data_IF_902417997032
#
_entry.id   IF_902417997032
#
_cell.length_a   1.000
_cell.length_b   1.000
_cell.length_c   1.000
_cell.angle_alpha   90.00
_cell.angle_beta   90.00
_cell.angle_gamma   90.00
#
_symmetry.space_group_name_H-M   'P 1'
#
loop_
_entity.id
_entity.type
_entity.pdbx_description
1 polymer ?
#
# COMPACT_ATOMS: atom_id res chain seq x y z
N UNK A 1 -14.91 -36.56 -33.77
CA UNK A 1 -14.26 -35.88 -34.01
C UNK A 1 -12.90 -35.66 -32.92
N UNK A 2 -11.70 -35.42 -32.55
CA UNK A 2 -11.01 -35.74 -31.49
C UNK A 2 -10.88 -33.95 -31.53
N UNK A 3 -10.68 -33.48 -30.30
CA UNK A 3 -10.64 -32.38 -29.74
C UNK A 3 -9.00 -32.92 -29.82
N UNK A 4 -8.26 -31.58 -30.67
CA UNK A 4 -7.45 -31.75 -30.46
C UNK A 4 -6.75 -31.05 -29.13
N UNK A 5 -5.53 -32.27 -28.31
CA UNK A 5 -4.68 -31.99 -27.18
C UNK A 5 -3.51 -31.20 -27.51
N UNK A 6 -3.77 -29.90 -27.86
CA UNK A 6 -2.64 -29.07 -28.09
C UNK A 6 -2.04 -29.21 -26.66
N UNK A 7 -0.43 -30.00 -26.69
CA UNK A 7 0.31 -29.46 -25.19
C UNK A 7 0.70 -28.19 -24.83
N UNK A 8 -0.14 -27.26 -24.38
CA UNK A 8 0.73 -26.24 -23.04
C UNK A 8 1.19 -26.80 -21.78
N UNK A 9 2.14 -26.54 -21.81
CA UNK A 9 3.21 -26.72 -20.25
C UNK A 9 2.23 -25.99 -19.73
N UNK A 10 1.08 -26.81 -18.76
CA UNK A 10 0.33 -26.00 -17.64
C UNK A 10 1.19 -25.38 -16.29
N UNK A 11 0.91 -24.29 -16.05
CA UNK A 11 1.32 -23.85 -14.95
C UNK A 11 1.96 -24.82 -13.65
N UNK A 12 1.00 -25.66 -13.58
CA UNK A 12 1.30 -26.44 -12.59
C UNK A 12 2.32 -27.94 -12.91
N UNK A 13 2.67 -27.81 -14.01
CA UNK A 13 4.31 -28.76 -14.41
C UNK A 13 5.53 -27.65 -13.53
N UNK A 14 5.59 -26.23 -13.66
CA UNK A 14 6.69 -25.48 -13.40
C UNK A 14 6.56 -25.93 -11.77
N UNK A 15 5.00 -25.41 -10.95
CA UNK A 15 5.02 -26.07 -9.83
C UNK A 15 5.45 -27.06 -9.28
N UNK A 16 5.52 -27.82 -10.12
CA UNK A 16 6.00 -29.60 -9.43
C UNK A 16 7.67 -29.70 -9.83
N UNK A 17 8.46 -28.59 -10.21
CA UNK A 17 9.98 -28.44 -9.98
C UNK A 17 10.31 -28.81 -8.95
N UNK A 18 11.64 -29.61 -9.03
CA UNK A 18 12.51 -29.60 -8.01
C UNK A 18 12.67 -28.09 -7.07
N UNK A 19 12.82 -27.19 -8.34
CA UNK A 19 13.34 -25.64 -7.96
C UNK A 19 12.32 -24.67 -7.38
N UNK A 20 10.67 -25.26 -7.28
CA UNK A 20 10.01 -24.57 -6.82
C UNK A 20 9.67 -25.37 -5.04
N UNK A 21 10.03 -26.13 -5.00
CA UNK A 21 10.14 -27.28 -3.55
C UNK A 21 10.67 -26.57 -2.81
N UNK A 22 11.68 -25.63 -2.09
CA UNK A 22 12.01 -25.02 -0.97
C UNK A 22 10.80 -23.90 -0.98
N UNK A 23 10.44 -23.34 -1.66
CA UNK A 23 9.28 -22.59 -1.45
C UNK A 23 7.73 -22.54 -1.20
N UNK A 24 7.54 -24.25 -1.26
CA UNK A 24 5.97 -25.08 -0.92
C UNK A 24 5.45 -24.15 0.24
N UNK A 25 6.13 -23.62 1.45
CA UNK A 25 5.41 -22.64 2.80
C UNK A 25 4.79 -21.17 1.92
N UNK A 26 5.52 -20.81 0.82
CA UNK A 26 4.33 -19.97 0.27
C UNK A 26 3.67 -20.11 -0.83
N UNK A 27 2.99 -21.21 -1.32
CA UNK A 27 2.38 -21.27 -1.67
C UNK A 27 0.83 -21.42 -1.44
N UNK A 28 -0.31 -20.63 -2.13
CA UNK A 28 -1.65 -19.90 -1.70
C UNK A 28 -2.67 -21.25 -1.50
N UNK A 29 -2.21 -22.27 -2.52
CA UNK A 29 -3.03 -23.50 -3.03
C UNK A 29 -2.12 -24.50 -3.66
N UNK A 30 -2.08 -25.83 -3.01
CA UNK A 30 -1.68 -26.89 -3.68
C UNK A 30 -1.53 -27.14 -4.84
N UNK A 31 -0.91 -27.72 -5.52
CA UNK A 31 -1.18 -28.41 -7.18
C UNK A 31 -1.99 -29.42 -7.22
N UNK A 32 -2.53 -29.60 -8.20
CA UNK A 32 -3.56 -30.74 -8.17
C UNK A 32 -3.26 -31.83 -8.27
N UNK A 33 -1.94 -32.06 -8.42
CA UNK A 33 -1.13 -33.62 -8.16
C UNK A 33 -0.15 -33.35 -8.11
N UNK A 34 1.22 -34.17 -7.38
CA UNK A 34 2.58 -34.53 -7.28
C UNK A 34 3.28 -34.72 -6.02
N UNK A 35 2.54 -33.70 -4.98
CA UNK A 35 2.70 -34.15 -3.36
C UNK A 35 1.84 -34.88 -2.64
N UNK A 36 2.18 -35.86 -1.86
CA UNK A 36 1.83 -36.79 -1.32
C UNK A 36 0.97 -36.27 0.15
N UNK A 37 -0.02 -35.32 -0.22
CA UNK A 37 -0.80 -35.03 0.45
C UNK A 37 -2.48 -34.75 0.28
N UNK A 38 -3.32 -34.67 0.74
CA UNK A 38 -5.26 -34.71 0.50
C UNK A 38 -5.14 -33.00 -0.78
N UNK A 39 -5.97 -33.28 -1.82
CA UNK A 39 -6.19 -32.30 -3.25
C UNK A 39 -6.86 -31.35 -2.92
N UNK A 40 -6.55 -30.34 -2.87
CA UNK A 40 -7.51 -29.13 -3.45
C UNK A 40 -8.42 -28.52 -2.30
N UNK A 41 -7.66 -28.56 -0.86
CA UNK A 41 -7.41 -27.74 0.03
C UNK A 41 -6.33 -26.61 0.39
N UNK A 42 -6.66 -25.61 1.14
CA UNK A 42 -5.58 -24.70 1.39
C UNK A 42 -4.13 -25.44 1.99
N UNK A 43 -3.13 -24.74 1.56
CA UNK A 43 -2.39 -25.97 1.51
C UNK A 43 -1.48 -25.56 3.64
N UNK A 44 -2.29 -25.20 3.97
CA UNK A 44 -1.90 -25.05 5.30
C UNK A 44 -3.54 -24.82 6.57
N UNK A 45 -3.80 -25.55 7.29
CA UNK A 45 -4.84 -25.02 8.64
C UNK A 45 -4.29 -23.97 9.02
N UNK A 46 -4.90 -23.66 9.75
CA UNK A 46 -4.86 -22.21 10.85
C UNK A 46 -3.45 -22.45 11.69
N UNK A 47 -3.13 -23.26 12.26
CA UNK A 47 -2.02 -23.41 12.86
C UNK A 47 -0.93 -23.67 11.92
N UNK A 48 -0.95 -24.31 10.81
CA UNK A 48 0.23 -24.51 9.82
C UNK A 48 0.75 -22.84 9.09
N UNK A 49 -0.49 -22.50 9.42
CA UNK A 49 -0.47 -21.47 8.51
C UNK A 49 0.42 -20.03 9.38
N UNK A 50 0.50 -20.48 11.07
CA UNK A 50 0.83 -19.73 11.93
C UNK A 50 2.06 -20.08 12.53
N UNK A 51 2.50 -21.35 12.10
CA UNK A 51 3.70 -21.86 11.90
C UNK A 51 4.84 -21.24 10.93
N UNK A 52 4.43 -21.13 9.33
CA UNK A 52 5.31 -20.59 8.03
C UNK A 52 5.01 -18.81 8.56
N UNK A 53 3.94 -17.93 9.29
CA UNK A 53 4.47 -17.00 9.73
C UNK A 53 5.51 -16.40 10.63
N UNK A 54 5.55 -17.59 11.42
CA UNK A 54 6.71 -17.61 12.90
C UNK A 54 7.78 -17.69 11.71
N UNK A 55 8.12 -18.94 11.00
CA UNK A 55 9.11 -19.24 10.32
C UNK A 55 10.17 -17.78 9.21
N UNK A 56 8.65 -17.28 8.49
CA UNK A 56 9.02 -16.28 7.67
C UNK A 56 9.50 -15.05 8.40
N UNK A 57 9.03 -14.73 9.53
CA UNK A 57 9.00 -13.49 10.52
C UNK A 57 10.18 -13.70 11.63
N UNK A 58 10.87 -14.88 11.75
CA UNK A 58 12.57 -15.22 12.02
C UNK A 58 13.62 -15.49 11.39
N UNK A 59 13.01 -15.26 10.13
CA UNK A 59 13.73 -15.57 9.11
C UNK A 59 14.16 -13.58 8.62
N UNK A 60 12.86 -13.10 8.50
CA UNK A 60 13.25 -11.74 8.31
C UNK A 60 14.07 -10.77 9.14
N UNK A 61 13.85 -11.34 10.73
CA UNK A 61 14.68 -10.46 12.04
C UNK A 61 15.87 -11.25 12.41
N UNK A 62 16.37 -11.86 11.60
CA UNK A 62 17.59 -12.96 11.73
C UNK A 62 18.58 -11.47 12.33
N UNK A 63 19.40 -12.15 12.93
CA UNK A 63 20.65 -11.23 13.17
C UNK A 63 21.95 -11.28 12.60
N UNK A 64 21.59 -11.32 11.14
CA UNK A 64 22.47 -11.78 9.96
C UNK A 64 22.40 -10.51 8.90
N UNK A 65 21.62 -9.28 9.40
CA UNK A 65 21.37 -8.21 8.56
C UNK A 65 20.55 -8.53 7.20
N UNK A 66 19.37 -9.45 7.03
CA UNK A 66 18.85 -10.28 6.33
C UNK A 66 19.57 -10.99 5.36
N UNK A 67 20.72 -11.55 5.40
CA UNK A 67 21.29 -12.40 4.47
C UNK A 67 20.74 -13.73 4.04
N UNK A 68 20.14 -14.49 5.09
CA UNK A 68 19.33 -15.61 4.70
C UNK A 68 18.07 -15.62 4.10
N UNK A 69 17.41 -14.61 4.17
CA UNK A 69 15.92 -14.41 3.60
C UNK A 69 16.54 -13.32 1.97
N UNK A 70 17.77 -12.91 2.22
CA UNK A 70 18.25 -12.50 0.57
C UNK A 70 18.88 -13.70 -0.20
N UNK A 71 19.39 -14.77 0.77
CA UNK A 71 19.45 -16.06 -0.46
C UNK A 71 18.37 -16.21 -0.33
N UNK A 72 17.03 -16.55 0.11
CA UNK A 72 15.81 -17.06 0.14
C UNK A 72 15.20 -16.86 -1.60
N UNK A 73 14.93 -15.02 -1.70
CA UNK A 73 14.75 -14.39 -2.68
C UNK A 73 15.67 -14.79 -3.65
N UNK A 74 16.76 -14.65 -3.80
CA UNK A 74 17.75 -15.01 -4.99
C UNK A 74 17.04 -16.24 -6.08
N UNK A 75 16.87 -17.41 -4.20
CA UNK A 75 16.95 -18.71 -5.25
C UNK A 75 15.63 -18.69 -5.57
N UNK A 76 14.36 -18.10 -5.09
CA UNK A 76 13.00 -18.00 -5.84
C UNK A 76 13.10 -17.08 -7.19
N UNK A 77 13.50 -16.03 -7.37
CA UNK A 77 14.09 -15.34 -8.70
C UNK A 77 14.70 -16.05 -9.51
N UNK A 78 16.24 -17.06 -9.26
CA UNK A 78 16.74 -17.92 -9.82
C UNK A 78 15.33 -18.89 -10.61
N UNK A 79 14.46 -19.72 -9.60
CA UNK A 79 14.09 -20.91 -10.27
C UNK A 79 12.77 -20.15 -11.18
N UNK A 80 12.21 -18.82 -10.59
CA UNK A 80 11.28 -18.02 -11.66
C UNK A 80 11.72 -17.60 -13.03
N UNK A 81 13.59 -17.57 -12.88
CA UNK A 81 14.26 -17.28 -14.33
C UNK A 81 13.96 -18.39 -15.50
N UNK A 82 14.13 -19.45 -14.74
CA UNK A 82 13.60 -20.39 -15.47
C UNK A 82 12.02 -20.77 -16.43
N UNK A 83 11.41 -19.91 -15.49
CA UNK A 83 9.94 -20.12 -16.24
C UNK A 83 9.91 -19.50 -17.48
N UNK A 84 9.37 -19.90 -18.63
CA UNK A 84 9.25 -18.91 -19.89
C UNK A 84 8.22 -16.94 -19.32
N UNK A 85 9.09 -16.53 -20.11
CA UNK A 85 8.30 -14.90 -19.16
C UNK A 85 6.49 -14.80 -19.32
N UNK A 86 5.89 -15.30 -20.53
CA UNK A 86 4.76 -15.03 -20.55
C UNK A 86 3.64 -15.65 -19.58
N UNK A 87 4.76 -16.58 -18.66
CA UNK A 87 3.98 -17.91 -17.89
C UNK A 87 4.37 -17.16 -16.13
N UNK A 88 5.61 -16.24 -16.10
CA UNK A 88 6.18 -15.57 -14.79
C UNK A 88 5.50 -15.42 -13.86
N UNK A 89 4.29 -14.20 -13.99
CA UNK A 89 3.38 -13.71 -13.57
C UNK A 89 2.67 -14.61 -12.99
N UNK A 90 1.95 -15.66 -13.92
CA UNK A 90 1.00 -16.75 -13.77
C UNK A 90 1.33 -17.42 -12.49
N UNK A 91 3.07 -17.61 -12.62
CA UNK A 91 3.77 -18.46 -11.36
C UNK A 91 3.97 -17.65 -10.15
N UNK A 92 4.30 -16.63 -10.54
CA UNK A 92 4.74 -15.94 -9.22
C UNK A 92 3.66 -15.27 -8.21
N UNK A 93 2.49 -15.58 -8.86
CA UNK A 93 0.75 -15.07 -7.77
C UNK A 93 0.46 -16.31 -7.28
N UNK A 94 1.02 -17.65 -7.57
CA UNK A 94 0.75 -18.61 -6.77
C UNK A 94 1.21 -18.78 -5.52
N UNK A 95 2.17 -17.79 -5.26
CA UNK A 95 3.33 -17.64 -4.20
C UNK A 95 2.33 -16.09 -3.16
N UNK A 96 2.64 -16.49 -2.27
CA UNK A 96 2.33 -15.45 -1.24
C UNK A 96 3.27 -15.37 0.20
N UNK A 97 3.99 -14.35 0.41
CA UNK A 97 4.50 -14.93 1.86
C UNK A 97 3.26 -13.81 2.88
N UNK A 98 3.60 -14.84 4.17
CA UNK A 98 2.95 -14.45 5.15
C UNK A 98 3.69 -14.13 6.47
N UNK A 99 3.48 -12.71 6.48
CA UNK A 99 3.59 -12.22 8.41
C UNK A 99 2.85 -12.17 9.32
N UNK A 100 1.09 -12.40 9.22
CA UNK A 100 0.26 -12.25 9.77
C UNK A 100 0.04 -12.82 11.13
N UNK A 101 -0.24 -11.78 11.87
CA UNK A 101 -0.77 -12.02 13.32
C UNK A 101 0.86 -11.85 14.07
N UNK A 102 2.28 -11.21 13.27
CA UNK A 102 3.23 -11.31 13.80
C UNK A 102 3.14 -10.26 14.70
N UNK A 103 4.04 -10.66 16.41
CA UNK A 103 4.90 -9.59 16.68
C UNK A 103 6.35 -9.65 16.56
N UNK A 104 7.27 -8.61 15.94
CA UNK A 104 8.37 -8.23 15.14
C UNK A 104 9.29 -7.30 16.45
N UNK A 105 8.59 -7.50 17.56
CA UNK A 105 9.26 -6.59 18.73
C UNK A 105 9.28 -5.20 19.12
N UNK A 106 9.72 -4.92 20.16
CA UNK A 106 9.78 -3.43 20.16
C UNK A 106 11.39 -2.79 20.42
N UNK A 107 11.68 -3.27 19.60
CA UNK A 107 13.27 -3.46 18.74
C UNK A 107 13.05 -2.66 17.69
N UNK A 108 14.03 -1.60 16.94
CA UNK A 108 14.18 -1.16 15.64
C UNK A 108 14.20 -2.46 14.57
N UNK A 109 12.87 -2.37 14.02
CA UNK A 109 13.12 -3.02 12.75
C UNK A 109 13.48 -2.89 10.97
N UNK A 110 14.82 -3.11 11.03
CA UNK A 110 15.11 -2.43 9.74
C UNK A 110 14.80 -3.36 8.58
N UNK A 111 14.57 -3.40 7.25
CA UNK A 111 13.89 -4.01 6.42
C UNK A 111 14.21 -3.03 4.98
N UNK A 112 15.31 -1.82 4.79
CA UNK A 112 15.44 -1.15 3.98
C UNK A 112 15.72 -1.67 2.71
N UNK A 113 15.71 -1.61 1.70
CA UNK A 113 16.28 -2.19 0.25
C UNK A 113 15.53 -3.57 0.42
N UNK A 114 14.86 -4.30 1.69
CA UNK A 114 14.54 -5.97 1.08
C UNK A 114 13.61 -6.47 0.07
N UNK A 115 13.73 -7.30 -0.59
CA UNK A 115 12.88 -7.96 -1.64
C UNK A 115 11.85 -8.81 -0.98
N UNK A 116 10.30 -8.65 -1.55
CA UNK A 116 9.78 -9.52 -1.35
C UNK A 116 9.06 -9.76 -2.77
N UNK A 117 9.54 -10.69 -3.49
CA UNK A 117 9.51 -11.60 -4.72
C UNK A 117 7.76 -12.09 -5.03
N UNK A 118 6.72 -11.88 -4.46
CA UNK A 118 5.53 -12.40 -4.45
C UNK A 118 4.66 -11.51 -3.45
N UNK A 119 3.49 -12.35 -3.87
CA UNK A 119 2.49 -11.54 -2.84
C UNK A 119 2.91 -11.53 -1.40
N UNK A 120 2.49 -10.26 -0.51
CA UNK A 120 3.22 -10.07 0.88
C UNK A 120 2.15 -9.73 1.87
N UNK A 121 1.97 -10.26 3.10
CA UNK A 121 0.96 -9.90 4.02
C UNK A 121 1.71 -9.69 5.59
N UNK A 122 1.63 -8.75 5.94
CA UNK A 122 1.76 -8.27 7.33
C UNK A 122 0.02 -7.92 7.98
N UNK A 123 -0.93 -8.74 7.48
CA UNK A 123 -1.99 -8.10 8.23
C UNK A 123 -2.22 -8.57 10.14
N UNK A 124 -2.71 -7.81 10.39
CA UNK A 124 -2.62 -7.76 11.96
C UNK A 124 -1.29 -7.63 12.57
N UNK A 125 -0.54 -7.88 12.11
CA UNK A 125 0.94 -7.52 12.26
C UNK A 125 1.47 -6.27 13.91
N UNK A 126 2.12 -6.51 14.37
CA UNK A 126 2.42 -5.57 15.60
C UNK A 126 4.38 -5.43 15.29
N UNK A 127 4.72 -4.19 14.94
CA UNK A 127 5.94 -3.59 14.97
C UNK A 127 6.32 -3.05 15.99
N UNK A 128 5.98 -3.18 17.36
CA UNK A 128 6.47 -2.77 18.14
C UNK A 128 6.30 -0.90 18.59
N UNK A 129 6.72 -0.72 19.09
CA UNK A 129 7.57 0.65 19.59
C UNK A 129 8.30 1.43 19.05
N UNK A 130 9.59 0.24 18.72
CA UNK A 130 10.40 1.00 17.83
C UNK A 130 10.93 1.46 17.00
N UNK A 131 11.87 2.04 16.40
CA UNK A 131 11.65 2.16 14.36
C UNK A 131 11.50 1.19 13.57
N UNK A 132 10.84 1.39 12.82
CA UNK A 132 10.68 0.54 11.65
C UNK A 132 10.87 1.09 10.39
N UNK A 133 11.87 0.14 9.14
CA UNK A 133 12.17 0.77 8.22
C UNK A 133 12.22 -0.15 7.32
N UNK A 134 11.10 0.34 6.11
CA UNK A 134 10.85 -0.60 5.07
C UNK A 134 11.94 0.56 3.72
N UNK A 135 12.59 1.42 3.87
CA UNK A 135 12.84 2.44 2.90
C UNK A 135 13.77 1.54 1.73
N UNK A 136 13.12 2.34 0.77
CA UNK A 136 13.33 1.02 -0.67
C UNK A 136 13.44 0.04 -0.90
N UNK A 137 12.09 -0.63 -0.13
CA UNK A 137 11.84 -1.78 0.04
C UNK A 137 11.09 -2.01 -1.20
N UNK A 138 11.33 -3.25 -1.83
CA UNK A 138 10.47 -3.40 -3.31
C UNK A 138 9.36 -4.85 -2.70
N UNK A 139 8.16 -4.65 -3.20
CA UNK A 139 7.06 -5.55 -3.20
C UNK A 139 6.64 -6.22 -4.51
N UNK A 140 6.96 -7.46 -5.19
CA UNK A 140 6.88 -7.45 -6.24
C UNK A 140 5.42 -7.94 -6.92
N UNK A 141 4.92 -8.58 -5.86
CA UNK A 141 3.40 -9.30 -5.72
C UNK A 141 2.28 -8.85 -5.98
N UNK A 142 1.47 -9.01 -6.19
CA UNK A 142 0.08 -8.09 -6.54
C UNK A 142 -0.85 -8.07 -5.73
N UNK A 143 -0.89 -8.69 -4.19
CA UNK A 143 -1.64 -8.62 -2.76
C UNK A 143 -0.19 -7.95 -2.25
N UNK A 144 -0.08 -6.97 -1.56
CA UNK A 144 1.04 -6.04 -0.54
C UNK A 144 -0.46 -5.91 0.64
N UNK A 145 -0.37 -6.28 1.57
CA UNK A 145 -1.50 -5.91 2.21
C UNK A 145 -0.44 -5.63 4.06
N UNK A 146 -0.51 -4.53 4.38
CA UNK A 146 -0.86 -4.51 5.91
C UNK A 146 -1.63 -3.72 6.69
N UNK A 147 -2.67 -4.66 6.24
CA UNK A 147 -4.04 -4.11 6.87
C UNK A 147 -4.43 -4.53 8.52
N UNK A 148 -4.73 -3.68 9.34
CA UNK A 148 -4.80 -4.09 10.51
C UNK A 148 -3.61 -3.89 11.77
N UNK A 149 -2.38 -3.86 10.86
CA UNK A 149 -1.18 -3.81 11.73
C UNK A 149 -1.03 -2.54 12.54
N UNK A 150 0.13 -2.67 13.66
CA UNK A 150 0.35 -1.57 14.06
C UNK A 150 1.81 -1.29 14.35
N UNK A 151 1.68 0.01 13.90
CA UNK A 151 3.04 0.43 13.97
C UNK A 151 2.95 1.20 15.39
N UNK A 152 4.11 1.19 16.43
CA UNK A 152 4.25 2.27 17.61
C UNK A 152 5.09 3.19 17.62
N UNK A 153 5.23 3.50 18.28
CA UNK A 153 6.00 5.46 18.47
C UNK A 153 7.23 5.69 18.06
N UNK A 154 7.58 4.98 17.31
CA UNK A 154 9.00 5.41 16.32
C UNK A 154 9.18 5.54 15.18
N UNK A 155 10.17 6.06 14.86
CA UNK A 155 10.06 6.55 13.07
C UNK A 155 9.75 5.58 11.89
N UNK A 156 8.59 5.59 11.57
CA UNK A 156 8.29 4.96 10.55
C UNK A 156 8.08 5.19 9.24
N UNK A 157 9.24 4.30 8.05
CA UNK A 157 9.59 5.09 6.64
C UNK A 157 9.49 4.01 5.78
N UNK A 158 8.58 3.82 4.82
CA UNK A 158 8.57 3.39 3.45
C UNK A 158 8.77 4.28 2.36
N UNK A 159 10.11 5.39 2.94
CA UNK A 159 10.90 6.44 1.76
C UNK A 159 11.19 5.49 0.77
N UNK A 160 10.76 5.85 -0.70
CA UNK A 160 10.95 5.56 -1.77
C UNK A 160 10.90 3.59 -2.43
N UNK A 161 9.77 3.13 -1.39
CA UNK A 161 9.51 1.66 -1.18
C UNK A 161 8.80 1.70 -2.60
N UNK A 162 8.95 0.40 -3.10
CA UNK A 162 7.93 -0.03 -4.42
C UNK A 162 7.22 -1.41 -3.78
N UNK A 163 5.75 -0.78 -4.46
CA UNK A 163 4.50 -1.36 -4.28
C UNK A 163 3.84 -2.31 -5.68
N UNK A 164 4.10 -3.15 -5.89
CA UNK A 164 4.34 -3.75 -7.61
C UNK A 164 5.19 -3.42 -8.32
N UNK A 165 5.29 -4.43 -9.28
CA UNK A 165 6.23 -4.44 -10.33
C UNK A 165 5.88 -5.21 -11.48
N UNK A 166 4.65 -5.34 -11.95
CA UNK A 166 4.06 -6.35 -12.98
C UNK A 166 3.51 -5.65 -13.75
N UNK A 167 2.82 -6.14 -14.78
CA UNK A 167 1.61 -5.22 -15.94
C UNK A 167 0.58 -5.65 -14.82
N UNK A 168 0.10 -6.49 -14.40
CA UNK A 168 -1.30 -6.97 -13.73
C UNK A 168 -1.90 -5.83 -12.35
N UNK A 169 -2.81 -5.38 -12.27
CA UNK A 169 -3.29 -4.78 -11.45
C UNK A 169 -2.44 -4.99 -10.09
N UNK A 170 -2.29 -4.33 -9.18
CA UNK A 170 -1.69 -4.73 -7.71
C UNK A 170 -3.51 -4.30 -7.11
N UNK A 171 -2.90 -4.92 -5.48
CA UNK A 171 -3.79 -4.43 -4.79
C UNK A 171 -3.12 -4.39 -3.08
N UNK A 172 -2.93 -2.92 -2.72
CA UNK A 172 -2.73 -2.74 -2.08
C UNK A 172 -3.07 -1.69 -0.64
N UNK A 173 -2.62 -2.43 0.70
CA UNK A 173 -3.63 -2.24 1.89
C UNK A 173 -2.91 -1.95 3.09
N UNK A 174 -3.51 -0.46 3.31
CA UNK A 174 -2.59 -0.18 4.65
C UNK A 174 -4.12 0.21 5.73
N UNK A 175 -5.33 -0.47 5.31
CA UNK A 175 -6.38 -0.17 5.67
C UNK A 175 -6.28 -0.66 7.22
N UNK A 176 -7.18 0.34 7.90
CA UNK A 176 -7.21 0.35 9.65
C UNK A 176 -5.72 -0.31 9.94
N UNK A 177 -4.83 0.19 9.36
CA UNK A 177 -3.53 0.51 9.98
C UNK A 177 -3.24 1.22 11.85
N UNK A 178 -2.64 1.06 12.54
CA UNK A 178 -2.44 2.13 13.02
C UNK A 178 -1.09 3.00 13.59
N UNK A 179 -0.64 3.41 12.13
CA UNK A 179 0.69 4.34 12.96
C UNK A 179 0.64 4.94 14.13
N UNK A 180 1.97 4.96 14.94
CA UNK A 180 2.07 5.49 16.30
C UNK A 180 2.57 7.16 16.08
N UNK A 181 3.03 7.81 17.03
CA UNK A 181 2.96 9.07 17.07
C UNK A 181 4.26 10.07 17.18
N UNK A 182 5.02 9.58 16.10
CA UNK A 182 5.62 9.63 15.71
C UNK A 182 5.85 9.98 14.01
N UNK A 183 7.15 9.92 13.07
CA UNK A 183 7.03 10.45 11.68
C UNK A 183 6.80 9.40 10.42
N UNK A 184 6.05 9.15 9.99
CA UNK A 184 5.45 8.38 9.13
C UNK A 184 5.83 8.86 7.76
N UNK A 185 6.51 8.28 7.21
CA UNK A 185 7.14 8.85 5.85
C UNK A 185 7.03 8.11 4.46
N UNK A 186 5.95 8.23 3.56
CA UNK A 186 5.88 7.44 2.59
C UNK A 186 6.60 8.53 1.26
N UNK A 187 7.37 8.89 1.00
CA UNK A 187 8.35 9.90 0.34
C UNK A 187 8.77 9.60 -0.87
N UNK A 188 8.55 9.82 -1.91
CA UNK A 188 9.10 9.25 -3.11
C UNK A 188 8.54 7.98 -3.01
N UNK A 189 7.67 7.14 -2.41
CA UNK A 189 7.57 5.98 -2.29
C UNK A 189 6.46 5.62 -4.21
N UNK A 190 6.74 4.52 -4.82
CA UNK A 190 5.84 4.11 -5.81
C UNK A 190 4.68 3.23 -5.49
N UNK A 191 3.47 3.27 -6.11
CA UNK A 191 2.53 2.30 -6.36
C UNK A 191 2.01 1.89 -7.28
N UNK A 192 2.38 0.79 -7.99
CA UNK A 192 1.56 0.73 -9.47
C UNK A 192 -0.01 0.43 -9.66
N UNK A 193 0.03 0.48 -10.76
CA UNK A 193 -1.41 0.39 -11.31
C UNK A 193 -2.43 -0.49 -10.42
N UNK A 194 -3.31 -0.36 -9.93
CA UNK A 194 -4.08 -1.00 -8.91
C UNK A 194 -4.81 -0.55 -7.71
N UNK A 195 -5.61 -1.20 -6.84
CA UNK A 195 -6.17 -0.65 -6.02
C UNK A 195 -5.70 -0.15 -4.74
N UNK A 196 -5.23 1.38 -4.66
CA UNK A 196 -4.55 1.49 -2.93
C UNK A 196 -5.13 2.11 -2.23
N UNK A 197 -5.15 1.58 -1.06
CA UNK A 197 -6.14 1.79 0.10
C UNK A 197 -5.44 2.31 1.45
N UNK A 198 -5.82 2.94 2.18
CA UNK A 198 -5.43 3.87 3.92
C UNK A 198 -6.50 4.27 4.21
N UNK A 199 -7.95 3.04 3.77
CA UNK A 199 -8.87 3.24 4.59
C UNK A 199 -9.17 3.18 5.93
N UNK A 200 -9.52 4.01 7.01
CA UNK A 200 -9.71 3.53 8.44
C UNK A 200 -8.46 3.71 9.07
N UNK A 201 -7.59 4.01 8.50
CA UNK A 201 -6.04 4.00 8.76
C UNK A 201 -6.10 5.14 9.66
N UNK A 202 -5.36 4.97 10.75
CA UNK A 202 -5.37 6.17 12.21
C UNK A 202 -3.65 6.62 12.22
N UNK A 203 -3.46 8.20 12.13
CA UNK A 203 -2.24 8.57 12.12
C UNK A 203 -2.49 9.10 13.46
N UNK A 204 -1.50 8.62 14.34
CA UNK A 204 -1.59 9.40 15.89
C UNK A 204 -0.87 10.70 15.99
N UNK A 205 -0.59 11.37 16.62
CA UNK A 205 -0.69 12.87 16.53
C UNK A 205 1.35 12.62 15.85
N UNK A 206 1.67 13.71 14.50
CA UNK A 206 3.15 13.15 14.29
C UNK A 206 2.88 13.72 13.13
N UNK A 207 4.16 13.73 12.43
CA UNK A 207 4.39 14.24 10.65
C UNK A 207 4.11 12.72 9.89
N UNK A 208 3.32 13.20 9.06
CA UNK A 208 3.03 12.01 8.06
C UNK A 208 3.34 12.80 6.59
N UNK A 209 4.34 11.88 6.05
CA UNK A 209 4.67 12.72 4.27
C UNK A 209 4.97 11.73 3.41
N UNK A 210 3.46 11.91 2.32
CA UNK A 210 3.25 11.53 1.39
C UNK A 210 4.20 12.04 -0.05
N UNK A 211 5.39 13.09 0.16
CA UNK A 211 5.33 13.63 -0.82
C UNK A 211 6.60 13.09 -1.99
N UNK A 212 6.26 13.73 -3.01
CA UNK A 212 6.40 13.07 -4.33
C UNK A 212 6.49 11.85 -4.34
N UNK A 213 5.49 11.06 -3.64
CA UNK A 213 4.99 9.24 -4.09
C UNK A 213 4.37 9.34 -5.11
N UNK A 214 3.95 9.00 -5.77
CA UNK A 214 3.65 8.16 -7.53
C UNK A 214 2.47 6.79 -7.03
N UNK A 215 1.37 7.30 -7.35
CA UNK A 215 0.20 6.52 -7.18
C UNK A 215 -0.02 5.67 -8.89
N UNK A 216 -0.02 4.98 -9.07
CA UNK A 216 -0.31 4.53 -10.62
C UNK A 216 -2.31 4.69 -10.87
N UNK A 217 -2.40 4.40 -12.09
CA UNK A 217 -4.09 4.94 -12.37
C UNK A 217 -4.98 3.82 -11.71
N UNK A 218 -5.20 3.45 -10.52
CA UNK A 218 -5.84 2.46 -10.15
C UNK A 218 -6.37 3.96 -8.99
N UNK A 219 -7.87 2.94 -8.53
CA UNK A 219 -8.05 4.13 -7.49
C UNK A 219 -7.86 4.16 -6.08
N UNK A 220 -7.26 5.55 -5.60
CA UNK A 220 -6.95 5.42 -4.16
C UNK A 220 -7.03 6.43 -3.32
N UNK A 221 -7.24 5.43 -2.04
CA UNK A 221 -8.43 5.79 -0.98
C UNK A 221 -8.02 6.13 0.39
N UNK A 222 -8.56 7.00 1.02
CA UNK A 222 -7.75 7.70 2.15
C UNK A 222 -9.46 8.02 3.14
N UNK A 223 -10.29 6.96 2.42
CA UNK A 223 -11.79 6.87 3.31
C UNK A 223 -11.77 6.86 4.49
N UNK A 224 -12.20 7.87 5.64
CA UNK A 224 -12.14 7.50 6.58
C UNK A 224 -11.09 7.37 7.38
N UNK A 225 -9.91 8.14 6.78
CA UNK A 225 -8.64 7.92 7.75
C UNK A 225 -8.79 9.23 8.90
N UNK A 226 -8.33 9.00 10.15
CA UNK A 226 -7.83 9.77 10.76
C UNK A 226 -6.53 10.38 10.64
N UNK A 227 -6.46 11.53 10.67
CA UNK A 227 -5.03 12.40 10.99
C UNK A 227 -5.28 12.90 12.04
N UNK A 228 -4.30 12.66 13.09
CA UNK A 228 -4.37 13.48 14.21
C UNK A 228 -3.35 15.23 14.27
N UNK A 229 -3.05 15.77 14.96
CA UNK A 229 -2.43 16.64 15.17
C UNK A 229 -0.94 16.75 14.57
N UNK A 230 -0.26 17.42 13.88
CA UNK A 230 1.19 17.51 13.15
C UNK A 230 1.06 17.83 11.73
N UNK A 231 2.31 17.65 10.87
CA UNK A 231 1.92 17.92 9.42
C UNK A 231 1.90 16.95 8.76
N UNK A 232 0.98 16.95 7.88
CA UNK A 232 0.52 16.32 6.80
C UNK A 232 0.92 16.65 5.43
N UNK A 233 1.63 15.92 4.68
CA UNK A 233 2.24 16.94 3.31
C UNK A 233 2.38 15.58 2.15
N UNK A 234 1.48 16.01 1.16
CA UNK A 234 1.17 15.18 -0.04
C UNK A 234 1.68 16.61 -0.96
N UNK A 235 2.73 17.12 -0.86
CA UNK A 235 3.03 17.75 -1.76
C UNK A 235 4.23 16.95 -2.84
N UNK A 236 3.99 17.59 -3.94
CA UNK A 236 4.60 16.81 -5.55
C UNK A 236 4.23 15.61 -5.33
N UNK A 237 3.03 14.91 -4.90
CA UNK A 237 2.50 13.60 -5.26
C UNK A 237 1.46 13.53 -6.64
N UNK A 238 1.74 12.37 -7.18
CA UNK A 238 1.50 12.36 -8.08
C UNK A 238 0.24 11.21 -7.81
N UNK A 239 -0.70 11.09 -8.30
CA UNK A 239 -2.24 10.53 -7.81
C UNK A 239 -2.60 9.77 -9.27
N UNK A 240 -2.43 10.04 -10.08
CA UNK A 240 -2.68 9.01 -11.32
C UNK A 240 -4.08 9.41 -12.02
N UNK A 241 -4.65 8.45 -12.59
CA UNK A 241 -5.90 8.93 -13.31
C UNK A 241 -7.05 7.99 -12.56
N UNK A 242 -6.80 7.02 -11.88
CA UNK A 242 -8.10 6.60 -10.70
C UNK A 242 -8.65 7.72 -10.25
N UNK A 243 -10.22 7.28 -9.41
CA UNK A 243 -10.60 7.65 -8.34
C UNK A 243 -9.63 8.26 -7.01
N UNK A 244 -9.73 8.97 -6.64
CA UNK A 244 -9.09 9.95 -4.96
C UNK A 244 -10.46 9.96 -4.14
N UNK A 245 -10.47 9.38 -2.71
CA UNK A 245 -11.25 9.06 -2.60
C UNK A 245 -10.74 9.43 -0.69
N UNK A 246 -11.29 10.60 -0.28
CA UNK A 246 -11.15 11.03 1.35
C UNK A 246 -12.16 11.34 1.52
N UNK A 247 -13.20 10.99 1.44
CA UNK A 247 -14.25 10.51 2.15
C UNK A 247 -14.55 10.57 3.84
N UNK A 248 -15.12 11.23 4.33
CA UNK A 248 -15.46 11.13 5.99
C UNK A 248 -13.88 10.76 6.46
N UNK A 249 -12.68 10.94 6.04
CA UNK A 249 -11.76 11.54 6.57
C UNK A 249 -11.41 12.77 7.38
N UNK A 250 -10.49 12.64 8.70
CA UNK A 250 -10.41 13.46 9.95
C UNK A 250 -9.25 14.01 9.67
N UNK A 251 -8.79 15.23 9.51
CA UNK A 251 -7.58 15.96 9.79
C UNK A 251 -7.90 17.26 11.02
N UNK A 252 -7.19 16.80 11.86
CA UNK A 252 -7.45 17.24 13.53
C UNK A 252 -7.24 18.68 13.69
N UNK A 253 -6.04 18.87 14.05
CA UNK A 253 -5.32 20.41 13.99
C UNK A 253 -4.27 20.43 13.68
N UNK A 254 -3.98 19.67 12.54
CA UNK A 254 -3.25 19.46 11.29
C UNK A 254 -2.61 20.24 10.43
N UNK A 255 -1.38 20.84 9.71
CA UNK A 255 -1.07 21.76 8.97
C UNK A 255 -0.95 20.27 7.37
N UNK A 256 -2.17 20.01 6.36
CA UNK A 256 -2.53 19.49 5.60
C UNK A 256 -2.17 20.26 4.64
N UNK A 257 -1.09 20.04 3.36
CA UNK A 257 -0.47 20.46 1.96
C UNK A 257 -0.99 19.48 0.75
N UNK A 258 -1.27 19.82 -0.19
CA UNK A 258 -1.27 18.98 -1.40
C UNK A 258 -0.71 20.25 -2.12
N UNK A 259 0.63 20.97 -1.84
CA UNK A 259 1.23 21.42 -2.87
C UNK A 259 1.95 21.27 -4.08
N UNK A 260 1.65 21.82 -5.56
CA UNK A 260 2.43 20.43 -6.13
C UNK A 260 1.37 19.69 -6.72
N UNK A 261 0.83 18.74 -6.18
CA UNK A 261 0.29 18.01 -6.22
C UNK A 261 -0.67 17.35 -7.92
N UNK A 262 0.01 16.79 -8.78
CA UNK A 262 -0.94 16.59 -9.34
C UNK A 262 -1.96 14.79 -9.43
N UNK A 263 -3.24 15.49 -9.10
CA UNK A 263 -4.30 14.70 -8.72
C UNK A 263 -4.87 14.08 -10.32
N UNK A 264 -3.97 14.26 -11.50
CA UNK A 264 -4.76 13.73 -12.64
C UNK A 264 -5.92 13.57 -13.01
N UNK A 265 -6.26 12.56 -13.58
CA UNK A 265 -8.11 12.54 -14.03
C UNK A 265 -8.10 11.88 -13.14
N UNK A 266 -9.85 11.86 -13.10
CA UNK A 266 -10.75 10.94 -12.63
C UNK A 266 -11.22 12.13 -11.09
N UNK A 267 -12.61 11.55 -10.46
CA UNK A 267 -13.30 12.07 -9.10
C UNK A 267 -12.32 12.40 -8.25
N UNK A 268 -11.98 13.29 -7.81
CA UNK A 268 -11.35 13.64 -6.51
C UNK A 268 -13.05 14.06 -5.48
N UNK A 269 -12.78 13.14 -4.17
CA UNK A 269 -13.81 13.24 -3.25
C UNK A 269 -13.64 13.20 -1.77
N UNK A 270 -13.68 14.32 -1.02
CA UNK A 270 -13.63 15.06 0.01
C UNK A 270 -15.17 15.29 1.02
N UNK A 271 -15.78 14.68 0.69
CA UNK A 271 -16.77 14.82 1.06
C UNK A 271 -17.14 14.10 2.50
N UNK A 272 -17.88 14.76 3.06
CA UNK A 272 -18.10 14.53 4.91
C UNK A 272 -16.81 14.30 5.48
N UNK A 273 -15.53 15.21 4.99
CA UNK A 273 -14.27 15.53 5.52
C UNK A 273 -14.65 16.35 6.63
N UNK A 274 -13.97 16.52 7.75
CA UNK A 274 -13.88 16.94 8.86
C UNK A 274 -12.53 17.53 8.91
N UNK A 275 -11.84 18.75 8.41
CA UNK A 275 -10.72 19.67 8.05
C UNK A 275 -9.96 20.27 9.20
N UNK A 276 -11.01 20.05 10.20
CA UNK A 276 -10.59 20.32 12.14
C UNK A 276 -10.23 22.30 11.60
N UNK A 277 -9.76 22.73 12.32
CA UNK A 277 -8.42 24.52 12.48
C UNK A 277 -7.61 24.47 11.84
N UNK A 278 -6.76 23.41 11.26
CA UNK A 278 -5.47 23.65 10.27
C UNK A 278 -5.47 24.65 9.48
N UNK A 279 -4.54 24.44 8.94
CA UNK A 279 -3.66 25.03 7.30
C UNK A 279 -4.00 23.79 6.43
N UNK A 280 -5.04 24.46 5.59
CA UNK A 280 -5.12 22.85 4.13
C UNK A 280 -4.95 24.02 2.73
N UNK A 281 -3.80 23.37 2.58
CA UNK A 281 -3.38 24.25 1.00
C UNK A 281 -2.94 23.62 -0.07
N UNK A 282 -3.44 23.61 -1.31
CA UNK A 282 -3.68 22.70 -2.23
C UNK A 282 -3.41 23.52 -3.61
N UNK A 283 -2.02 24.55 -2.97
CA UNK A 283 -1.02 25.97 -3.93
C UNK A 283 -0.40 24.86 -4.82
N UNK A 284 -0.32 25.30 -6.11
CA UNK A 284 0.01 24.94 -7.24
C UNK A 284 -0.46 23.27 -7.66
N UNK A 285 -1.44 23.22 -7.19
CA UNK A 285 -2.03 21.43 -7.61
C UNK A 285 -2.45 21.89 -8.38
N UNK A 286 -2.75 20.63 -9.61
CA UNK A 286 -3.28 20.31 -10.58
C UNK A 286 -4.46 19.12 -10.61
N UNK A 287 -5.68 19.79 -11.45
CA UNK A 287 -6.87 18.90 -11.10
C UNK A 287 -7.27 18.70 -12.81
N UNK A 288 -7.03 17.27 -12.94
CA UNK A 288 -7.77 16.77 -14.13
C UNK A 288 -9.08 16.81 -14.60
N UNK A 289 -9.45 16.34 -15.71
CA UNK A 289 -11.59 16.26 -15.71
C UNK A 289 -11.79 15.52 -15.16
N UNK A 290 -12.81 15.41 -14.11
CA UNK A 290 -13.56 14.36 -13.17
C UNK A 290 -14.44 15.41 -12.11
N UNK A 291 -14.77 15.20 -11.32
CA UNK A 291 -15.52 15.91 -10.12
C UNK A 291 -14.48 16.12 -9.10
N UNK A 292 -14.26 17.73 -8.79
CA UNK A 292 -13.59 17.66 -7.42
C UNK A 292 -14.96 18.24 -6.46
N UNK A 293 -14.80 17.31 -5.14
CA UNK A 293 -16.17 17.24 -4.43
C UNK A 293 -15.70 17.47 -2.72
N UNK A 294 -16.67 18.55 -2.52
CA UNK A 294 -16.46 18.68 -0.79
C UNK A 294 -18.12 19.05 0.08
N UNK A 295 -18.71 17.92 -0.43
CA UNK A 295 -19.59 18.06 -0.16
C UNK A 295 -19.99 17.59 1.46
N UNK A 296 -20.43 18.60 1.96
CA UNK A 296 -21.14 17.92 3.53
C UNK A 296 -19.71 18.34 4.19
N UNK A 297 -18.90 18.77 3.54
CA UNK A 297 -17.34 18.84 4.32
C UNK A 297 -17.93 20.19 5.61
N UNK A 298 -16.70 19.96 6.93
CA UNK A 298 -16.55 20.82 7.72
C UNK A 298 -14.88 21.40 7.66
N UNK A 299 -14.95 22.48 7.70
CA UNK A 299 -13.94 23.44 7.94
C UNK A 299 -14.39 24.70 9.02
N UNK A 300 -13.53 24.23 10.00
CA UNK A 300 -13.69 24.95 10.96
C UNK A 300 -13.05 26.42 11.27
N UNK A 301 -12.13 26.72 11.77
CA UNK A 301 -11.32 27.84 11.64
C UNK A 301 -10.26 27.89 10.73
N UNK A 302 -10.43 26.57 9.52
CA UNK A 302 -9.02 26.20 8.70
C UNK A 302 -8.83 27.09 7.80
N UNK A 303 -7.85 27.69 7.48
CA UNK A 303 -7.23 28.54 6.51
C UNK A 303 -7.23 27.31 5.47
N UNK A 304 -7.87 27.78 4.24
CA UNK A 304 -7.52 26.87 3.13
C UNK A 304 -7.41 27.88 2.13
N UNK A 305 -6.33 26.94 0.78
CA UNK A 305 -5.73 28.17 -0.02
C UNK A 305 -5.70 27.07 -1.07
N UNK A 306 -5.63 27.91 -2.56
CA UNK A 306 -5.72 27.16 -3.85
C UNK A 306 -4.51 27.72 -5.01
N UNK A 307 -3.76 28.68 -5.06
CA UNK A 307 -2.93 29.33 -5.23
C UNK A 307 -1.58 29.18 -6.38
N UNK A 308 -1.72 29.31 -7.48
CA UNK A 308 -2.52 28.97 -8.85
C UNK A 308 -2.88 27.58 -8.30
N UNK A 309 -4.17 26.83 -7.96
CA UNK A 309 -4.48 25.77 -8.30
C UNK A 309 -5.28 25.45 -9.98
N UNK A 310 -4.57 24.83 -10.70
CA UNK A 310 -5.28 23.96 -11.84
C UNK A 310 -6.71 23.57 -11.80
N UNK A 311 -7.71 23.65 -12.13
CA UNK A 311 -8.94 23.19 -12.31
C UNK A 311 -9.11 22.88 -14.23
N UNK A 312 -8.59 21.92 -14.81
CA UNK A 312 -8.09 21.70 -16.36
C UNK A 312 -9.69 20.49 -16.61
N UNK A 313 -10.75 21.34 -16.77
CA UNK A 313 -12.29 20.58 -16.73
C UNK A 313 -13.06 19.70 -16.16
N UNK A 314 -12.22 20.47 -14.67
CA UNK A 314 -13.04 19.51 -13.58
C UNK A 314 -14.27 20.05 -13.16
N UNK A 315 -15.22 19.50 -12.88
CA UNK A 315 -16.37 20.01 -11.83
C UNK A 315 -16.23 20.47 -10.37
N UNK A 316 -16.41 21.60 -9.98
CA UNK A 316 -16.38 21.71 -8.69
C UNK A 316 -18.10 21.51 -8.02
N UNK A 317 -18.01 20.83 -6.84
CA UNK A 317 -18.86 20.62 -6.06
C UNK A 317 -18.49 20.93 -4.36
N UNK A 318 -19.18 22.37 -4.06
CA UNK A 318 -19.15 22.69 -2.96
C UNK A 318 -21.01 22.64 -1.72
N UNK A 319 -21.20 21.78 -1.73
CA UNK A 319 -22.30 22.31 -1.56
C UNK A 319 -22.27 21.44 0.03
N UNK A 320 -23.01 22.57 0.75
CA UNK A 320 -23.56 22.52 2.14
C UNK A 320 -22.35 22.10 3.01
N UNK A 321 -20.87 23.01 2.26
CA UNK A 321 -19.70 23.08 3.28
C UNK A 321 -20.24 23.99 4.57
N UNK A 322 -20.09 23.45 5.80
CA UNK A 322 -20.40 24.30 6.93
C UNK A 322 -18.85 25.17 7.46
N UNK A 323 -19.46 26.33 7.38
CA UNK A 323 -18.41 27.55 7.56
C UNK A 323 -18.68 27.94 8.77
N UNK A 324 -17.44 27.99 9.56
CA UNK A 324 -17.21 29.20 10.33
C UNK A 324 -16.26 30.27 10.29
N UNK A 325 -15.33 29.52 9.00
CA UNK A 325 -14.58 30.77 8.59
C UNK A 325 -14.89 30.47 6.78
N UNK A 326 -14.30 31.21 5.67
CA UNK A 326 -14.67 31.08 4.43
C UNK A 326 -13.51 29.89 3.83
N UNK A 327 -13.87 29.32 3.31
CA UNK A 327 -13.16 28.17 2.30
C UNK A 327 -13.18 29.27 0.88
N UNK A 328 -12.00 29.81 0.55
CA UNK A 328 -11.40 30.95 -0.30
C UNK A 328 -11.03 30.15 -1.51
N UNK A 329 -12.19 29.85 -1.99
CA UNK A 329 -11.29 29.00 -3.69
C UNK A 329 -11.48 30.23 -4.60
N UNK A 330 -10.12 30.51 -4.34
CA UNK A 330 -9.93 32.37 -5.17
C UNK A 330 -9.49 31.53 -7.09
N UNK A 331 -10.27 31.64 -7.79
CA UNK A 331 -10.09 31.69 -9.18
C UNK A 331 -9.09 32.56 -9.32
N UNK A 332 -7.84 32.40 -9.86
CA UNK A 332 -7.43 33.39 -10.45
C UNK A 332 -7.03 33.69 -11.88
#
# INVERSE_FOLDING_TARGET
>A
MSESNEGGVGIEEFLRSQDFMPFSNWLVERPRAGWNLKRGEPVCPHREQARISADNAALLTAPDCGAGWHARVDAFEWALAGVPDEHREQVRARFMIRFDARSFRDGRTDLSGFRFPCSTSFEDSDFGDGEVCFAGASFAGRMISFAGARFGSGDISFAGARFGSGPDPVRVSFDRVGFGADLVNFGGASFADGEISFGLTRFEPGDVWFDGATFGDGPVSFAGATFADGTISFDDTLFGTGTKDFRKARFEACETTFDGADFGQGDVSFDQVDFGDGLVSFDRSVFGAGTLSFQDCRAGECHSTFRPAALNGTTLNCAKVSLEGELKVSNG
#
